data_IF_385125492161
#
_entry.id   IF_385125492161
#
_cell.length_a   1.000
_cell.length_b   1.000
_cell.length_c   1.000
_cell.angle_alpha   90.00
_cell.angle_beta   90.00
_cell.angle_gamma   90.00
#
_symmetry.space_group_name_H-M   'P 1'
#
loop_
_entity.id
_entity.type
_entity.pdbx_description
1 polymer ?
#
# COMPACT_ATOMS: atom_id res chain seq x y z
N UNK A 1 4.37 11.06 1.60
CA UNK A 1 3.97 12.22 0.56
C UNK A 1 2.50 12.20 1.16
N UNK A 2 2.08 13.94 0.93
CA UNK A 2 0.84 14.47 1.16
C UNK A 2 0.71 14.56 -0.56
N UNK A 3 -0.67 14.12 -1.18
CA UNK A 3 -1.35 13.98 -1.87
C UNK A 3 -2.04 15.04 -2.08
N UNK A 4 -2.89 15.90 -1.15
CA UNK A 4 -3.81 16.19 -1.14
C UNK A 4 -4.21 16.89 0.18
N UNK A 5 -4.95 17.68 1.33
CA UNK A 5 -5.30 17.60 2.26
C UNK A 5 -6.10 16.52 3.12
N UNK A 6 -6.62 15.63 2.57
CA UNK A 6 -7.02 14.79 3.09
C UNK A 6 -7.02 12.87 2.43
N UNK A 7 -5.34 13.18 1.50
CA UNK A 7 -4.75 12.59 1.60
C UNK A 7 -3.28 11.90 0.82
N UNK A 8 -2.67 10.74 1.48
CA UNK A 8 -1.47 10.84 1.56
C UNK A 8 -0.95 9.30 1.12
N UNK A 9 0.33 9.09 0.44
CA UNK A 9 1.03 8.11 0.20
C UNK A 9 2.47 7.71 1.11
N UNK A 10 2.01 6.66 1.33
CA UNK A 10 3.27 6.02 1.95
C UNK A 10 4.06 4.92 1.68
N UNK A 11 5.33 5.52 1.17
CA UNK A 11 6.15 4.10 0.81
C UNK A 11 6.93 4.04 1.54
N UNK A 12 7.01 2.04 1.61
CA UNK A 12 7.90 1.69 2.47
C UNK A 12 8.73 0.67 1.68
N UNK A 13 10.38 0.89 2.04
CA UNK A 13 11.26 0.04 1.30
C UNK A 13 11.64 -0.97 2.70
N UNK A 14 11.57 -2.42 1.93
CA UNK A 14 11.83 -3.07 2.64
C UNK A 14 13.15 -4.11 1.61
N UNK A 15 14.42 -4.26 2.15
CA UNK A 15 15.35 -4.98 1.68
C UNK A 15 15.23 -6.75 2.25
N UNK A 16 16.36 -7.49 1.46
CA UNK A 16 16.33 -8.54 1.80
C UNK A 16 17.73 -9.54 1.82
N UNK A 17 18.32 -9.65 2.40
CA UNK A 17 19.31 -10.13 1.63
C UNK A 17 20.06 -11.53 1.03
N UNK A 18 18.75 -11.93 1.21
CA UNK A 18 18.26 -13.28 -0.07
C UNK A 18 17.73 -12.69 -0.74
N UNK A 19 18.68 -13.16 -2.37
CA UNK A 19 17.80 -12.92 -3.95
C UNK A 19 16.41 -13.30 -3.74
N UNK A 20 15.52 -12.32 -4.46
CA UNK A 20 13.93 -12.16 -4.17
C UNK A 20 13.93 -13.17 -5.27
N UNK A 21 14.30 -13.36 -6.78
CA UNK A 21 14.00 -14.33 -7.48
C UNK A 21 14.29 -15.52 -7.04
N UNK A 22 14.83 -15.88 -6.03
CA UNK A 22 15.00 -17.28 -5.38
C UNK A 22 13.81 -18.11 -4.64
N UNK A 23 13.04 -16.72 -4.06
CA UNK A 23 11.57 -17.00 -3.25
C UNK A 23 10.66 -16.74 -3.70
N UNK A 24 9.51 -17.88 -3.46
CA UNK A 24 8.21 -17.59 -4.30
C UNK A 24 7.80 -16.04 -3.38
N UNK A 25 7.07 -15.45 -4.13
CA UNK A 25 6.23 -14.14 -4.14
C UNK A 25 4.96 -14.33 -2.58
N UNK A 26 4.23 -15.59 -3.11
CA UNK A 26 3.53 -16.06 -1.60
C UNK A 26 4.34 -16.17 -0.20
N UNK A 27 5.21 -16.25 -0.14
CA UNK A 27 6.39 -16.23 1.02
C UNK A 27 6.59 -15.35 1.32
N UNK A 28 7.03 -14.24 0.41
CA UNK A 28 7.60 -12.91 0.57
C UNK A 28 6.40 -12.10 1.62
N UNK A 29 5.30 -12.33 0.96
CA UNK A 29 3.61 -11.85 1.54
C UNK A 29 3.56 -12.02 2.53
N UNK A 30 3.70 -13.28 3.02
CA UNK A 30 3.41 -14.19 3.60
C UNK A 30 4.33 -13.78 5.17
N UNK A 31 5.85 -13.22 5.05
CA UNK A 31 6.87 -13.22 6.03
C UNK A 31 6.60 -11.29 6.40
N UNK A 32 6.07 -10.96 5.03
CA UNK A 32 5.39 -9.28 5.28
C UNK A 32 4.54 -9.76 6.35
N UNK A 33 3.78 -9.62 6.04
CA UNK A 33 2.60 -9.96 7.00
C UNK A 33 2.71 -10.47 8.41
N UNK A 34 3.96 -11.27 9.01
CA UNK A 34 4.32 -11.57 10.15
C UNK A 34 4.86 -11.06 10.95
N UNK A 35 5.82 -10.22 10.15
CA UNK A 35 6.91 -9.31 10.87
C UNK A 35 6.38 -8.24 11.68
N UNK A 36 5.41 -7.90 10.92
CA UNK A 36 4.69 -6.68 11.44
C UNK A 36 5.54 -5.43 10.85
N UNK A 37 6.26 -5.42 9.87
CA UNK A 37 6.44 -4.30 9.18
C UNK A 37 5.97 -3.16 8.40
N UNK A 38 4.43 -3.42 8.87
CA UNK A 38 3.95 -2.60 7.95
C UNK A 38 2.98 -1.94 9.17
N UNK A 39 3.45 -2.51 10.77
CA UNK A 39 2.93 -1.19 12.02
C UNK A 39 3.34 0.34 11.73
N UNK A 40 2.73 0.65 11.02
CA UNK A 40 3.14 1.92 10.77
C UNK A 40 2.25 3.31 10.81
N UNK A 41 2.58 4.12 11.42
CA UNK A 41 1.88 5.31 12.12
C UNK A 41 1.79 6.24 10.57
N UNK A 42 0.05 5.88 10.08
CA UNK A 42 0.00 6.47 9.28
C UNK A 42 -0.09 8.19 9.81
N UNK A 43 0.69 9.49 9.22
CA UNK A 43 1.40 10.51 9.97
C UNK A 43 0.33 11.76 10.49
N UNK A 44 -0.54 11.79 10.26
CA UNK A 44 -2.03 12.51 10.48
C UNK A 44 -2.74 11.92 11.34
N UNK A 45 -2.89 10.44 11.62
CA UNK A 45 -3.93 9.73 12.60
C UNK A 45 -2.74 9.40 13.77
N UNK A 46 -3.32 9.86 14.95
CA UNK A 46 -2.69 9.04 16.14
C UNK A 46 -2.82 7.68 16.49
N UNK A 47 -3.26 6.71 15.41
CA UNK A 47 -2.30 5.42 15.25
C UNK A 47 -0.88 5.01 15.83
N UNK A 48 -0.82 4.66 17.24
CA UNK A 48 0.03 4.74 17.98
C UNK A 48 0.25 3.07 17.16
N UNK A 49 1.16 2.70 16.96
CA UNK A 49 1.55 1.03 16.43
C UNK A 49 1.04 0.23 17.41
N UNK A 50 0.16 -0.36 16.49
CA UNK A 50 -0.99 -1.01 17.03
C UNK A 50 -0.33 -2.55 16.49
N UNK A 51 0.24 -3.10 17.10
CA UNK A 51 0.79 -4.56 17.21
C UNK A 51 -0.54 -5.15 16.85
N UNK A 52 -0.32 -6.10 15.83
CA UNK A 52 -0.62 -7.46 15.21
C UNK A 52 -1.76 -6.51 14.16
N UNK A 53 -1.43 -5.09 13.44
CA UNK A 53 -2.48 -4.85 12.28
C UNK A 53 -1.34 -4.40 11.72
N UNK A 54 -2.02 -5.12 10.06
CA UNK A 54 -1.35 -4.25 8.89
C UNK A 54 -1.80 -3.51 8.25
N UNK A 55 -1.72 -2.37 8.30
CA UNK A 55 -2.74 -0.84 8.08
C UNK A 55 -3.94 -0.91 9.08
N UNK A 56 -5.15 -0.79 8.49
CA UNK A 56 -6.16 -0.65 9.28
C UNK A 56 -6.97 -2.28 9.47
N UNK A 57 -6.04 -3.21 9.18
CA UNK A 57 -6.71 -4.70 9.56
C UNK A 57 -5.67 -5.80 10.47
N UNK A 58 -6.54 -6.65 10.83
CA UNK A 58 -5.40 -7.17 11.66
C UNK A 58 -5.09 -8.55 11.18
N UNK A 59 -3.71 -8.07 11.33
CA UNK A 59 -2.40 -8.91 10.62
C UNK A 59 -3.07 -10.95 10.48
N UNK A 60 -3.77 -11.24 11.77
CA UNK A 60 -4.06 -12.68 11.55
C UNK A 60 -4.96 -13.42 11.02
N UNK A 61 -5.48 -12.15 10.52
CA UNK A 61 -6.80 -12.78 9.38
C UNK A 61 -6.68 -12.37 7.89
N UNK A 62 -5.04 -11.22 7.72
CA UNK A 62 -5.13 -11.28 6.34
C UNK A 62 -4.26 -12.97 5.98
N UNK A 63 -4.44 -13.03 4.78
CA UNK A 63 -4.00 -14.14 4.09
C UNK A 63 -2.84 -13.66 2.73
N UNK A 64 -2.05 -14.28 2.18
CA UNK A 64 -1.24 -13.95 1.32
C UNK A 64 -2.00 -13.92 -0.07
N UNK A 65 -3.14 -14.93 -0.28
CA UNK A 65 -3.66 -14.94 -1.18
C UNK A 65 -5.03 -13.38 -1.10
N UNK A 66 -5.12 -12.50 -0.20
CA UNK A 66 -5.65 -11.56 0.05
C UNK A 66 -5.04 -10.28 -1.17
N UNK A 67 -3.70 -10.43 -1.32
CA UNK A 67 -2.71 -10.33 -2.72
C UNK A 67 -2.90 -10.64 -3.55
N UNK A 68 -3.39 -9.93 -4.46
CA UNK A 68 -3.75 -10.44 -6.20
C UNK A 68 -2.50 -9.98 -6.86
N UNK A 69 -2.28 -10.69 -7.84
CA UNK A 69 -0.74 -10.29 -8.90
C UNK A 69 -1.87 -9.56 -9.68
N UNK A 70 -0.91 -8.36 -10.47
CA UNK A 70 -1.45 -7.86 -11.60
C UNK A 70 -0.46 -7.67 -12.04
N UNK A 71 -0.96 -7.65 -13.53
CA UNK A 71 -0.10 -6.83 -14.66
C UNK A 71 0.62 -4.70 -14.13
N UNK A 72 1.59 -4.40 -14.97
CA UNK A 72 1.85 -3.29 -15.22
C UNK A 72 1.34 -2.10 -15.52
N UNK A 73 0.32 -2.99 -16.17
CA UNK A 73 -0.72 -1.85 -17.03
C UNK A 73 -1.88 -1.55 -15.88
N UNK A 74 -2.45 -2.62 -15.35
CA UNK A 74 -3.09 -2.61 -14.49
C UNK A 74 -2.81 -1.70 -13.23
N UNK A 75 -1.45 -2.36 -13.04
CA UNK A 75 -1.01 -1.33 -11.38
C UNK A 75 -0.80 0.35 -11.70
N UNK A 76 -0.52 0.70 -12.69
CA UNK A 76 -0.50 1.74 -13.26
C UNK A 76 -2.23 2.46 -13.32
N UNK A 77 -2.88 1.73 -14.08
CA UNK A 77 -4.36 2.52 -13.74
C UNK A 77 -5.05 2.51 -12.45
N UNK A 78 -4.66 1.10 -12.28
CA UNK A 78 -5.13 1.77 -10.81
C UNK A 78 -4.70 2.63 -9.77
N UNK A 79 -3.64 3.07 -10.22
CA UNK A 79 -3.40 4.33 -8.93
C UNK A 79 -3.62 5.74 -9.90
N UNK A 80 -3.71 5.78 -11.00
CA UNK A 80 -4.17 6.66 -11.96
C UNK A 80 -5.94 6.84 -11.23
N UNK A 81 -6.44 5.75 -11.55
CA UNK A 81 -7.75 5.86 -10.96
C UNK A 81 -8.37 6.39 -9.13
N UNK A 82 -6.88 6.22 -8.56
CA UNK A 82 -7.56 6.00 -7.06
C UNK A 82 -6.52 7.64 -6.88
N UNK A 83 -5.73 8.26 -7.53
CA UNK A 83 -4.73 9.61 -6.93
C UNK A 83 -5.48 11.02 -7.51
N UNK A 84 -6.88 10.58 -8.89
CA UNK A 84 -7.78 11.22 -10.02
C UNK A 84 -9.08 11.04 -9.59
N UNK A 85 -9.49 10.12 -8.87
CA UNK A 85 -10.95 10.20 -8.16
C UNK A 85 -11.06 11.09 -7.65
N UNK A 86 -12.26 11.92 -7.91
CA UNK A 86 -13.12 13.36 -7.35
C UNK A 86 -14.00 12.52 -5.97
N UNK A 87 -12.89 13.24 -4.79
CA UNK A 87 -13.92 13.18 -3.57
C UNK A 87 -14.22 14.33 -3.19
N UNK A 88 -15.37 13.97 -2.58
CA UNK A 88 -16.50 14.99 -1.89
C UNK A 88 -15.34 16.24 -1.07
N UNK A 89 -15.89 17.68 -1.20
CA UNK A 89 -14.70 18.38 -0.52
C UNK A 89 -13.43 18.24 -0.41
N UNK A 90 -12.79 17.36 -1.33
CA UNK A 90 -11.31 17.51 -1.45
C UNK A 90 -11.01 17.78 -2.39
N UNK A 91 -9.62 18.49 -2.88
CA UNK A 91 -9.45 19.37 -4.17
C UNK A 91 -8.84 18.34 -4.91
N UNK A 92 -8.67 18.13 -6.18
CA UNK A 92 -7.90 16.75 -6.93
C UNK A 92 -6.46 17.35 -6.69
N UNK A 93 -5.37 16.55 -6.63
CA UNK A 93 -4.14 16.29 -6.60
C UNK A 93 -3.79 17.74 -7.93
N UNK A 94 -2.39 18.44 -7.73
CA UNK A 94 -1.89 19.04 -8.18
C UNK A 94 -1.43 18.25 -9.29
N UNK A 95 -0.99 19.03 -10.79
CA UNK A 95 -0.28 18.48 -11.60
C UNK A 95 1.09 18.16 -11.29
N UNK A 96 1.74 19.18 -10.48
CA UNK A 96 3.04 19.15 -9.87
C UNK A 96 3.02 17.78 -8.62
N UNK A 97 2.41 17.74 -8.08
CA UNK A 97 2.27 16.67 -6.88
C UNK A 97 2.10 15.34 -7.86
N UNK A 98 1.88 14.92 -8.80
CA UNK A 98 0.93 13.91 -9.36
C UNK A 98 2.16 14.02 -9.96
N UNK A 99 2.94 14.78 -10.59
CA UNK A 99 4.20 14.11 -11.72
C UNK A 99 5.39 13.55 -9.85
N UNK A 100 5.73 14.61 -9.36
CA UNK A 100 6.51 13.77 -8.73
C UNK A 100 6.06 12.58 -8.07
N UNK A 101 5.11 11.86 -7.50
CA UNK A 101 4.64 11.06 -7.41
C UNK A 101 4.47 9.58 -8.08
N UNK A 102 4.51 10.28 -9.64
CA UNK A 102 4.55 8.87 -10.65
C UNK A 102 5.87 8.82 -10.78
N UNK A 103 7.07 10.03 -10.75
CA UNK A 103 8.37 9.66 -11.11
C UNK A 103 9.13 8.95 -9.90
N UNK A 104 8.28 9.10 -8.32
CA UNK A 104 8.77 8.19 -7.27
C UNK A 104 8.55 6.88 -8.03
N UNK A 105 7.06 6.01 -8.41
CA UNK A 105 6.68 5.17 -8.34
C UNK A 105 7.55 4.44 -9.97
N UNK A 106 7.90 5.19 -10.70
CA UNK A 106 8.47 4.75 -11.90
C UNK A 106 9.99 4.07 -11.16
N UNK A 107 10.65 4.98 -10.41
CA UNK A 107 11.89 4.68 -9.60
C UNK A 107 12.06 3.29 -9.43
N UNK A 108 10.86 3.24 -8.70
CA UNK A 108 10.60 1.49 -7.37
C UNK A 108 10.09 0.55 -8.68
N UNK A 109 9.78 0.83 -9.76
CA UNK A 109 9.38 -0.30 -10.63
C UNK A 109 9.89 -0.41 -11.59
N UNK A 110 11.06 0.17 -11.96
CA UNK A 110 11.97 0.01 -13.14
C UNK A 110 12.86 -1.55 -13.18
N UNK A 111 12.32 -2.35 -14.36
CA UNK A 111 12.88 -3.38 -14.99
C UNK A 111 12.68 -4.30 -14.12
N UNK A 112 12.09 -5.60 -14.72
CA UNK A 112 11.08 -6.89 -13.41
C UNK A 112 11.05 -7.02 -12.29
N UNK A 113 9.69 -6.75 -12.65
CA UNK A 113 9.07 -6.42 -11.06
C UNK A 113 7.72 -7.21 -11.17
N UNK A 114 7.06 -7.87 -10.09
CA UNK A 114 5.88 -8.23 -9.89
C UNK A 114 5.03 -7.23 -8.84
N UNK A 115 3.98 -7.12 -10.11
CA UNK A 115 2.83 -6.31 -9.15
C UNK A 115 1.72 -6.70 -8.12
N UNK A 116 1.26 -6.48 -7.17
CA UNK A 116 0.02 -6.88 -6.53
C UNK A 116 -0.48 -5.87 -5.46
N UNK A 117 -1.69 -6.39 -5.66
CA UNK A 117 -2.72 -5.00 -4.73
C UNK A 117 -3.70 -5.84 -3.86
N UNK A 118 -3.67 -5.64 -2.53
CA UNK A 118 -4.34 -5.74 -1.60
C UNK A 118 -5.81 -5.90 -1.97
N UNK A 119 -6.41 -6.80 -2.08
CA UNK A 119 -8.20 -7.22 -2.59
C UNK A 119 -9.05 -7.00 -1.35
N UNK A 120 -9.12 -6.34 -0.19
CA UNK A 120 -9.11 -5.93 0.87
C UNK A 120 -9.74 -4.63 0.81
N UNK A 121 -10.85 -4.20 1.38
CA UNK A 121 -12.01 -2.70 1.19
C UNK A 121 -12.43 -2.54 2.39
N UNK A 122 -12.07 -1.03 2.90
CA UNK A 122 -12.86 -0.45 4.16
C UNK A 122 -14.01 -0.90 4.16
N UNK A 123 -14.92 -1.08 5.44
CA UNK A 123 -16.25 -1.05 5.51
C UNK A 123 -16.93 0.21 6.30
N UNK A 124 -17.85 0.63 5.97
CA UNK A 124 -18.30 1.80 6.67
C UNK A 124 -18.30 1.37 7.81
N UNK A 125 -18.62 0.70 8.49
CA UNK A 125 -18.42 0.03 10.42
C UNK A 125 -17.68 -0.73 10.02
N UNK A 126 -16.60 -0.71 11.37
CA UNK A 126 -14.98 -2.05 11.77
C UNK A 126 -15.72 -3.46 11.57
N UNK A 127 -15.23 -3.68 10.58
CA UNK A 127 -15.87 -5.26 10.59
C UNK A 127 -14.78 -5.94 12.04
N UNK A 128 -14.69 -7.65 12.21
CA UNK A 128 -13.67 -8.33 13.18
C UNK A 128 -12.70 -8.23 12.72
N UNK A 129 -11.97 -8.15 11.36
CA UNK A 129 -10.62 -7.71 10.65
C UNK A 129 -10.13 -6.47 10.53
N UNK A 130 -10.82 -5.16 10.96
CA UNK A 130 -10.13 -4.27 11.21
C UNK A 130 -10.09 -3.59 12.37
N UNK A 131 -9.16 -2.43 12.30
CA UNK A 131 -8.95 -1.94 13.42
C UNK A 131 -10.12 -0.88 14.12
N UNK A 132 -10.53 -1.00 15.24
CA UNK A 132 -11.35 -0.01 15.90
C UNK A 132 -11.73 1.34 15.03
N UNK A 133 -10.14 1.53 15.12
CA UNK A 133 -10.32 2.85 14.39
C UNK A 133 -10.06 3.18 12.64
N UNK A 134 -10.56 2.24 11.91
CA UNK A 134 -10.69 2.48 10.64
C UNK A 134 -11.74 3.27 9.85
N UNK A 135 -12.18 3.80 10.87
CA UNK A 135 -13.22 4.24 10.36
C UNK A 135 -13.45 5.87 10.04
N UNK A 136 -11.80 6.50 10.71
CA UNK A 136 -10.93 7.46 10.40
C UNK A 136 -10.65 7.47 8.80
N UNK A 137 -10.69 6.51 8.26
CA UNK A 137 -9.96 6.71 7.13
C UNK A 137 -11.36 6.05 6.05
N UNK A 138 -11.61 6.53 5.11
CA UNK A 138 -12.27 6.93 4.05
C UNK A 138 -12.12 5.77 3.03
N UNK A 139 -10.18 5.55 2.72
CA UNK A 139 -10.28 4.89 1.69
C UNK A 139 -8.76 4.15 2.17
N UNK A 140 -8.56 2.95 1.97
CA UNK A 140 -7.11 2.70 1.57
C UNK A 140 -6.78 1.51 0.64
N UNK A 141 -5.54 1.43 0.31
CA UNK A 141 -5.14 1.01 -0.86
C UNK A 141 -3.79 0.75 -0.77
N UNK A 142 -3.42 -0.46 -0.75
CA UNK A 142 -2.36 -1.33 -0.59
C UNK A 142 -1.59 -2.03 -1.90
N UNK A 143 -0.26 -1.51 -2.32
CA UNK A 143 0.63 -2.09 -3.56
C UNK A 143 1.60 -2.22 -2.66
N UNK A 144 2.05 -4.00 -3.30
CA UNK A 144 3.54 -4.86 -3.22
C UNK A 144 4.25 -4.42 -4.72
N UNK A 145 5.13 -4.08 -4.47
CA UNK A 145 6.04 -4.01 -5.81
C UNK A 145 7.73 -5.21 -5.33
N UNK A 146 7.58 -5.77 -6.11
CA UNK A 146 8.85 -7.26 -5.74
C UNK A 146 9.61 -6.29 -7.41
N UNK A 147 10.46 -6.07 -6.86
CA UNK A 147 11.79 -5.25 -8.29
C UNK A 147 12.65 -6.49 -7.62
N UNK A 148 12.98 -7.12 -8.72
CA UNK A 148 13.65 -8.56 -8.48
C UNK A 148 15.12 -7.65 -9.09
N UNK A 149 15.12 -6.80 -10.08
CA UNK A 149 16.17 -5.96 -10.38
C UNK A 149 17.06 -5.60 -9.28
N UNK A 150 16.43 -4.79 -8.47
CA UNK A 150 16.95 -3.94 -7.26
C UNK A 150 17.19 -4.92 -5.83
N UNK A 151 16.18 -6.16 -5.75
CA UNK A 151 16.59 -6.83 -4.50
C UNK A 151 15.65 -6.52 -3.51
N UNK A 152 14.80 -5.64 -3.98
CA UNK A 152 13.59 -4.47 -3.33
C UNK A 152 12.64 -5.15 -2.89
N UNK A 153 11.72 -4.74 -2.24
CA UNK A 153 9.97 -5.01 -1.86
C UNK A 153 9.94 -3.51 -1.49
N UNK A 154 9.28 -2.63 -1.97
CA UNK A 154 7.73 -1.76 -1.76
C UNK A 154 6.84 -1.57 -1.46
N UNK A 155 5.96 -1.41 -0.40
CA UNK A 155 5.51 -1.39 -0.37
C UNK A 155 4.50 0.52 -0.64
N UNK A 156 3.33 0.42 -1.50
CA UNK A 156 2.98 1.76 -1.77
C UNK A 156 1.40 1.84 -0.87
N UNK A 157 1.12 2.94 -0.27
CA UNK A 157 -0.24 3.12 0.31
C UNK A 157 -0.20 3.78 0.38
N UNK A 158 -1.78 4.01 -0.08
CA UNK A 158 -2.35 5.50 -0.61
C UNK A 158 -4.07 5.03 0.70
N UNK A 159 -4.38 6.13 1.57
CA UNK A 159 -4.82 6.18 2.33
C UNK A 159 -5.67 7.80 2.38
N UNK A 160 -7.12 7.77 2.60
CA UNK A 160 -7.58 8.66 2.36
C UNK A 160 -8.68 8.95 4.20
N UNK A 161 -8.94 9.88 4.05
CA UNK A 161 -9.56 10.59 5.13
C UNK A 161 -10.97 11.22 4.62
#
# INVERSE_FOLDING_TARGET
MRLHEHGQAIFVHLSFDEKLSSIQSSFLIKQILKKGTLDFQLTDFMFNRAKGFHGPFKSKLLKNSDFKKIDEDNFFKSIYRIILKERKDTPLISEERKDAFIEKIELMTKKNADFFILGKELSSEPKKFEHEWSHALTEYHEFLILNYSSNNIFCLLLAYD
#
